data_IF_372357061100
#
_entry.id   IF_372357061100
#
_cell.length_a   1.000
_cell.length_b   1.000
_cell.length_c   1.000
_cell.angle_alpha   90.00
_cell.angle_beta   90.00
_cell.angle_gamma   90.00
#
_symmetry.space_group_name_H-M   'P 1'
#
loop_
_entity.id
_entity.type
_entity.pdbx_description
1 polymer ?
#
# COMPACT_ATOMS: atom_id res chain seq x y z
N UNK A 1 -22.22 23.14 -29.99
CA UNK A 1 -21.79 21.77 -29.30
C UNK A 1 -21.22 20.56 -30.22
N UNK A 2 -19.92 21.35 -31.15
CA UNK A 2 -19.67 19.87 -31.57
C UNK A 2 -19.05 18.89 -30.80
N UNK A 3 -19.59 17.95 -30.44
CA UNK A 3 -19.47 16.43 -30.28
C UNK A 3 -18.97 15.54 -31.07
N UNK A 4 -17.56 15.38 -31.15
CA UNK A 4 -16.98 14.62 -32.03
C UNK A 4 -16.38 14.21 -30.83
N UNK A 5 -16.60 13.29 -30.04
CA UNK A 5 -15.68 12.57 -29.04
C UNK A 5 -15.09 11.59 -29.81
N UNK A 6 -13.86 11.57 -30.05
CA UNK A 6 -12.80 10.17 -30.75
C UNK A 6 -12.25 9.79 -29.45
N UNK A 7 -13.03 8.88 -29.15
CA UNK A 7 -11.96 7.98 -27.98
C UNK A 7 -10.99 6.92 -28.80
N UNK A 8 -10.31 7.30 -28.01
CA UNK A 8 -8.47 6.83 -28.14
C UNK A 8 -7.84 6.02 -27.42
N UNK A 9 -7.66 4.89 -27.36
CA UNK A 9 -6.88 4.50 -26.63
C UNK A 9 -5.09 4.09 -27.27
N UNK A 10 -3.72 4.20 -26.61
CA UNK A 10 -2.71 3.98 -27.18
C UNK A 10 -1.64 3.71 -25.79
N UNK A 11 -0.82 3.01 -25.94
CA UNK A 11 0.41 3.37 -25.43
C UNK A 11 1.02 4.59 -25.42
N UNK A 12 1.57 4.40 -24.17
CA UNK A 12 2.48 6.07 -23.71
C UNK A 12 3.66 5.07 -23.24
N UNK A 13 4.74 5.10 -23.85
CA UNK A 13 6.34 5.05 -23.67
C UNK A 13 6.97 6.05 -24.11
N UNK A 14 9.06 6.07 -23.64
CA UNK A 14 9.63 7.13 -24.56
C UNK A 14 9.65 7.33 -25.68
N UNK A 15 9.36 6.22 -26.51
CA UNK A 15 9.17 6.43 -28.21
C UNK A 15 7.67 7.37 -28.66
N UNK A 16 6.62 7.14 -27.71
CA UNK A 16 5.20 7.69 -28.17
C UNK A 16 4.62 8.38 -26.46
N UNK A 17 5.38 10.18 -26.71
CA UNK A 17 4.93 10.86 -25.29
C UNK A 17 3.76 11.43 -25.39
N UNK A 18 3.35 11.49 -26.71
CA UNK A 18 2.24 12.04 -27.00
C UNK A 18 1.17 11.19 -27.82
N UNK A 19 -0.22 11.75 -28.06
CA UNK A 19 -0.96 11.00 -28.82
C UNK A 19 -1.86 12.67 -28.96
N UNK A 20 -2.33 12.90 -30.36
CA UNK A 20 -3.40 13.90 -30.66
C UNK A 20 -3.95 13.89 -32.14
N UNK A 21 -4.45 14.88 -32.62
CA UNK A 21 -5.00 14.93 -33.80
C UNK A 21 -4.05 16.21 -34.64
N UNK A 22 -3.68 16.12 -36.02
CA UNK A 22 -3.10 17.05 -36.46
C UNK A 22 -4.03 18.52 -36.73
N UNK A 23 -4.92 17.85 -37.23
CA UNK A 23 -6.29 18.61 -37.09
C UNK A 23 -7.76 18.34 -36.61
N UNK A 24 -7.83 18.83 -35.16
CA UNK A 24 -9.37 18.66 -35.00
C UNK A 24 -10.44 19.61 -35.28
N UNK A 25 -10.13 21.49 -35.20
CA UNK A 25 -11.42 22.22 -35.78
C UNK A 25 -10.35 23.12 -36.87
N UNK A 26 -10.91 23.70 -37.70
CA UNK A 26 -10.57 24.72 -38.42
C UNK A 26 -10.22 26.01 -38.47
N UNK A 27 -9.06 26.69 -37.51
CA UNK A 27 -8.78 27.83 -37.44
C UNK A 27 -10.14 29.01 -37.87
N UNK A 28 -10.18 28.67 -38.94
CA UNK A 28 -11.19 29.82 -39.63
C UNK A 28 -12.35 29.63 -38.76
N UNK A 29 -13.33 28.82 -37.97
CA UNK A 29 -14.12 28.15 -37.08
C UNK A 29 -14.04 28.29 -35.70
N UNK A 30 -12.46 27.91 -35.30
CA UNK A 30 -11.83 28.43 -34.15
C UNK A 30 -12.23 30.32 -33.80
N UNK A 31 -11.66 30.82 -34.34
CA UNK A 31 -11.88 32.53 -34.47
C UNK A 31 -13.23 32.85 -34.74
N UNK A 32 -13.92 32.35 -35.89
CA UNK A 32 -15.54 32.93 -35.35
C UNK A 32 -16.07 33.38 -34.29
N UNK A 33 -16.08 34.59 -34.40
CA UNK A 33 -17.03 35.40 -33.13
C UNK A 33 -18.17 34.43 -33.00
N UNK A 34 -18.65 33.71 -33.81
CA UNK A 34 -20.32 33.41 -34.54
C UNK A 34 -20.15 31.49 -33.75
N UNK A 35 -19.18 31.47 -33.42
CA UNK A 35 -18.93 29.98 -33.45
C UNK A 35 -19.03 29.87 -31.68
N UNK A 36 -18.07 30.94 -31.34
CA UNK A 36 -18.12 30.86 -29.64
C UNK A 36 -17.37 30.23 -29.24
N UNK A 37 -15.99 29.67 -29.71
CA UNK A 37 -14.84 29.02 -28.95
C UNK A 37 -13.72 29.92 -28.62
N UNK A 38 -13.16 31.25 -29.28
CA UNK A 38 -12.44 32.07 -28.83
C UNK A 38 -13.38 33.51 -28.19
N UNK A 39 -13.32 33.13 -26.57
CA UNK A 39 -13.33 33.95 -25.69
C UNK A 39 -12.29 35.25 -25.04
N UNK A 40 -12.47 36.45 -25.44
CA UNK A 40 -11.49 37.49 -24.78
C UNK A 40 -10.02 37.12 -25.41
N UNK A 41 -10.17 36.63 -26.36
CA UNK A 41 -8.97 36.02 -26.74
C UNK A 41 -7.94 35.27 -26.20
N UNK A 42 -8.93 33.86 -25.67
CA UNK A 42 -8.58 32.83 -25.26
C UNK A 42 -9.56 31.60 -25.49
N UNK A 43 -9.12 30.45 -25.45
CA UNK A 43 -9.46 29.22 -26.25
C UNK A 43 -9.39 27.97 -24.70
N UNK A 44 -10.30 27.39 -24.15
CA UNK A 44 -10.44 26.63 -23.58
C UNK A 44 -10.16 24.80 -24.05
N UNK A 45 -9.28 24.44 -24.52
CA UNK A 45 -9.41 22.94 -24.44
C UNK A 45 -9.75 21.99 -23.17
N UNK A 46 -10.32 21.14 -23.37
CA UNK A 46 -10.60 20.20 -22.01
C UNK A 46 -10.60 18.75 -22.71
N UNK A 47 -9.44 17.59 -22.06
CA UNK A 47 -9.64 16.25 -22.22
C UNK A 47 -9.99 15.67 -21.22
N UNK A 48 -10.21 14.42 -21.56
CA UNK A 48 -11.03 13.43 -20.31
C UNK A 48 -9.69 12.23 -20.81
N UNK A 49 -9.12 11.64 -19.43
CA UNK A 49 -8.05 11.16 -19.79
C UNK A 49 -8.33 9.91 -18.86
N UNK A 50 -8.26 8.51 -19.54
CA UNK A 50 -8.61 7.50 -18.95
C UNK A 50 -7.14 6.35 -18.89
N UNK A 51 -6.59 6.16 -17.71
CA UNK A 51 -5.78 5.56 -17.66
C UNK A 51 -5.97 3.78 -17.43
N UNK A 52 -5.85 2.71 -18.61
CA UNK A 52 -6.07 1.49 -18.45
C UNK A 52 -5.10 0.32 -17.63
N UNK A 53 -3.94 0.67 -18.18
CA UNK A 53 -2.66 -0.04 -17.73
C UNK A 53 -1.67 0.49 -17.43
N UNK A 54 -0.80 0.05 -16.57
CA UNK A 54 1.13 1.20 -16.65
C UNK A 54 1.81 -0.09 -16.08
N UNK A 55 2.85 -0.58 -17.28
CA UNK A 55 3.75 -1.34 -17.32
C UNK A 55 4.96 -0.75 -16.80
N UNK A 56 5.83 -1.07 -15.82
CA UNK A 56 7.12 -0.46 -15.70
C UNK A 56 7.46 -0.35 -13.63
N UNK A 57 8.55 -0.52 -13.91
CA UNK A 57 8.44 -0.40 -11.81
C UNK A 57 8.80 1.48 -12.10
N UNK A 58 7.68 2.64 -11.11
CA UNK A 58 7.84 3.93 -11.10
C UNK A 58 8.07 4.45 -9.78
N UNK A 59 9.71 4.59 -9.58
CA UNK A 59 10.42 5.46 -8.36
C UNK A 59 9.33 6.43 -7.52
N UNK A 60 8.15 7.15 -8.65
CA UNK A 60 7.07 7.90 -7.69
C UNK A 60 6.37 7.73 -7.09
N UNK A 61 6.32 7.52 -5.62
CA UNK A 61 5.70 7.72 -5.16
C UNK A 61 4.13 8.49 -5.63
N UNK A 62 3.64 8.44 -6.08
CA UNK A 62 2.12 8.75 -6.46
C UNK A 62 1.41 8.43 -5.62
N UNK A 63 0.71 8.77 -4.74
CA UNK A 63 -0.28 8.36 -3.55
C UNK A 63 -1.65 8.55 -4.58
N UNK A 64 -1.82 8.65 -5.75
CA UNK A 64 -2.78 9.16 -6.40
C UNK A 64 -3.68 7.88 -7.17
N UNK A 65 -5.08 7.42 -6.86
CA UNK A 65 -6.30 7.14 -7.56
C UNK A 65 -5.90 6.00 -8.55
N UNK A 66 -5.21 5.23 -8.26
CA UNK A 66 -5.47 3.52 -8.83
C UNK A 66 -6.86 3.16 -7.53
N UNK A 67 -7.85 2.94 -8.38
CA UNK A 67 -8.88 2.15 -7.61
C UNK A 67 -8.28 0.58 -8.28
N UNK A 68 -7.19 0.10 -8.06
CA UNK A 68 -6.82 -1.10 -7.66
C UNK A 68 -8.21 -1.75 -6.83
N UNK A 69 -8.60 -2.95 -8.07
CA UNK A 69 -9.67 -3.45 -7.31
C UNK A 69 -9.26 -3.87 -6.11
N UNK A 70 -9.75 -3.45 -4.87
CA UNK A 70 -9.80 -4.17 -3.39
C UNK A 70 -10.70 -4.94 -3.44
N UNK A 71 -10.09 -6.18 -3.21
CA UNK A 71 -11.16 -7.36 -3.17
C UNK A 71 -11.61 -7.69 -1.63
N UNK A 72 -13.20 -7.43 -1.00
CA UNK A 72 -13.59 -7.71 0.21
C UNK A 72 -13.32 -8.70 0.40
N UNK A 73 -12.10 -9.24 1.30
CA UNK A 73 -11.96 -10.60 2.30
C UNK A 73 -12.72 -10.53 3.70
N UNK A 74 -13.60 -11.15 3.96
CA UNK A 74 -14.41 -11.15 5.02
C UNK A 74 -14.48 -9.34 5.93
N UNK A 75 -15.14 -9.01 5.10
CA UNK A 75 -15.16 -7.46 5.31
C UNK A 75 -14.10 -6.29 5.41
N UNK A 76 -13.16 -7.00 5.09
CA UNK A 76 -12.02 -6.12 5.04
C UNK A 76 -11.53 -5.39 3.59
N UNK A 77 -10.68 -4.46 3.02
CA UNK A 77 -10.44 -4.13 1.79
C UNK A 77 -9.12 -4.32 1.83
N UNK A 78 -8.62 -5.48 0.66
CA UNK A 78 -7.37 -5.91 0.79
C UNK A 78 -6.90 -5.42 -0.72
N UNK A 79 -5.69 -5.75 -1.44
CA UNK A 79 -4.76 -5.88 -2.39
C UNK A 79 -5.40 -7.08 -3.04
N UNK A 80 -5.25 -7.37 -4.31
CA UNK A 80 -5.00 -8.91 -5.36
C UNK A 80 -4.31 -9.58 -4.40
N UNK A 81 -2.79 -8.65 -4.26
CA UNK A 81 -1.63 -9.73 -3.99
C UNK A 81 -1.47 -9.97 -2.36
N UNK A 82 -2.27 -9.50 -1.66
CA UNK A 82 -2.87 -9.87 -0.23
C UNK A 82 -3.93 -10.82 -0.36
N UNK A 83 -4.95 -11.27 -1.34
CA UNK A 83 -6.27 -12.04 -0.66
C UNK A 83 -5.36 -13.30 -0.26
N UNK A 84 -4.52 -14.36 -0.77
CA UNK A 84 -4.07 -15.43 -0.26
C UNK A 84 -4.13 -15.37 1.15
N UNK A 85 -3.08 -14.33 1.59
CA UNK A 85 -2.31 -14.69 2.90
C UNK A 85 -3.43 -14.50 3.40
N UNK A 86 -4.40 -12.90 3.39
CA UNK A 86 -5.53 -12.60 4.13
C UNK A 86 -6.19 -13.71 4.46
N UNK A 87 -7.06 -14.65 3.59
CA UNK A 87 -8.07 -15.74 3.43
C UNK A 87 -6.52 -16.79 4.22
N UNK A 88 -5.97 -17.40 4.16
CA UNK A 88 -5.04 -17.83 4.98
C UNK A 88 -5.12 -17.58 6.32
N UNK A 89 -4.74 -16.48 7.01
CA UNK A 89 -5.07 -16.25 8.40
C UNK A 89 -6.11 -16.42 8.63
N UNK A 90 -7.13 -16.07 8.01
CA UNK A 90 -8.45 -16.35 8.79
C UNK A 90 -9.38 -18.08 8.87
N UNK A 91 -8.84 -18.56 7.63
CA UNK A 91 -8.99 -19.82 7.95
C UNK A 91 -7.89 -20.63 8.96
N UNK A 92 -6.82 -20.03 8.89
CA UNK A 92 -5.86 -20.66 9.98
C UNK A 92 -6.43 -19.89 11.53
N UNK A 93 -7.30 -19.01 11.65
CA UNK A 93 -7.61 -18.40 12.99
C UNK A 93 -8.94 -17.76 12.32
N UNK A 94 -10.06 -18.66 12.50
CA UNK A 94 -11.49 -18.33 11.98
C UNK A 94 -12.34 -16.98 12.93
N UNK A 95 -11.46 -17.26 14.10
CA UNK A 95 -12.48 -16.42 15.50
C UNK A 95 -11.48 -15.01 15.07
N UNK A 96 -10.68 -14.74 14.49
CA UNK A 96 -9.48 -14.02 15.22
C UNK A 96 -10.20 -12.22 15.01
N UNK A 97 -10.66 -12.22 14.29
CA UNK A 97 -11.60 -10.79 14.12
C UNK A 97 -13.09 -10.72 14.53
N UNK A 98 -13.42 -11.43 15.34
CA UNK A 98 -15.22 -12.56 15.55
C UNK A 98 -15.06 -10.89 16.43
N UNK A 99 -14.59 -10.09 17.95
CA UNK A 99 -14.95 -9.22 18.22
C UNK A 99 -14.50 -8.02 18.08
N UNK A 100 -14.26 -7.77 16.59
CA UNK A 100 -13.89 -6.46 15.98
C UNK A 100 -14.35 -5.25 15.67
N UNK A 101 -14.36 -4.32 16.36
CA UNK A 101 -15.16 -3.25 16.71
C UNK A 101 -15.24 -2.27 15.80
N UNK A 102 -13.89 -2.02 14.87
CA UNK A 102 -13.70 -0.65 13.84
C UNK A 102 -15.10 -0.94 12.58
N UNK A 103 -15.91 -0.07 12.25
CA UNK A 103 -16.85 -0.13 11.20
C UNK A 103 -16.66 0.52 10.00
N UNK A 104 -15.68 1.43 10.40
CA UNK A 104 -15.04 2.55 9.18
C UNK A 104 -14.06 1.97 8.32
N UNK A 105 -14.61 1.74 6.83
CA UNK A 105 -13.58 0.92 5.86
C UNK A 105 -12.05 1.11 5.76
N UNK A 106 -11.83 2.14 6.05
CA UNK A 106 -10.05 3.08 6.12
C UNK A 106 -9.72 2.33 7.54
N UNK A 107 -10.44 2.50 8.51
CA UNK A 107 -9.67 1.96 9.81
C UNK A 107 -9.45 -0.07 9.60
N UNK A 108 -10.55 -0.21 9.07
CA UNK A 108 -10.67 -2.01 8.79
C UNK A 108 -9.06 -2.19 8.15
N UNK A 109 -9.28 -1.72 7.10
CA UNK A 109 -7.99 -1.94 6.46
C UNK A 109 -6.56 -1.05 7.01
N UNK A 110 -6.68 -0.32 7.40
CA UNK A 110 -5.55 0.22 8.80
C UNK A 110 -4.94 -0.85 9.36
N UNK A 111 -5.92 -1.73 10.09
CA UNK A 111 -5.74 -2.61 11.14
C UNK A 111 -5.17 -3.79 10.76
N UNK A 112 -6.07 -4.13 9.34
CA UNK A 112 -5.92 -5.66 8.73
C UNK A 112 -3.84 -5.57 8.12
N UNK A 113 -3.70 -3.94 7.49
CA UNK A 113 -2.22 -3.87 7.22
C UNK A 113 -1.53 -4.39 8.61
N UNK A 114 -1.81 -3.46 9.80
CA UNK A 114 -0.76 -3.17 10.91
C UNK A 114 -0.54 -5.13 11.48
N UNK A 115 -1.77 -5.68 11.10
CA UNK A 115 -1.82 -7.40 12.08
C UNK A 115 -0.65 -7.99 10.15
N UNK A 116 -0.85 -7.79 9.13
CA UNK A 116 -0.17 -8.61 8.02
C UNK A 116 1.29 -7.92 8.66
N UNK A 117 1.73 -6.80 8.62
CA UNK A 117 3.20 -6.18 8.64
C UNK A 117 3.75 -7.18 10.55
N UNK A 118 2.67 -7.11 11.07
CA UNK A 118 3.19 -7.60 12.48
C UNK A 118 3.13 -9.24 12.22
N UNK A 119 2.25 -10.10 11.30
CA UNK A 119 2.92 -11.53 10.79
C UNK A 119 3.79 -11.33 10.61
N UNK A 120 4.03 -10.13 9.20
CA UNK A 120 5.91 -10.48 8.60
C UNK A 120 6.82 -10.35 9.84
N UNK A 121 6.83 -9.34 10.63
CA UNK A 121 8.14 -9.30 11.33
C UNK A 121 8.37 -10.84 12.45
N UNK A 122 7.05 -11.74 12.36
CA UNK A 122 7.38 -12.75 12.81
C UNK A 122 7.73 -13.59 12.50
N UNK A 123 7.97 -13.83 11.06
CA UNK A 123 8.38 -14.24 10.06
C UNK A 123 10.09 -14.15 9.82
N UNK A 124 10.49 -13.36 10.50
CA UNK A 124 12.00 -13.10 10.41
C UNK A 124 12.22 -13.62 11.36
N UNK A 125 14.10 -13.97 11.30
CA UNK A 125 14.91 -14.38 12.33
C UNK A 125 15.31 -13.58 13.26
N UNK A 126 15.41 -13.95 14.77
CA UNK A 126 15.48 -12.67 16.09
C UNK A 126 16.07 -12.22 15.40
N UNK A 127 17.41 -12.64 14.63
CA UNK A 127 19.15 -12.15 15.25
C UNK A 127 18.54 -11.06 13.70
N UNK A 128 17.80 -10.33 13.12
CA UNK A 128 17.68 -9.35 12.11
C UNK A 128 16.54 -8.24 12.69
N UNK A 129 15.81 -8.79 13.74
CA UNK A 129 15.07 -7.98 14.86
C UNK A 129 15.96 -6.63 15.77
N UNK A 130 15.75 -5.55 15.36
CA UNK A 130 15.61 -4.44 16.62
C UNK A 130 15.51 -4.64 17.59
N UNK A 131 15.68 -3.75 19.04
CA UNK A 131 14.95 -4.08 19.81
C UNK A 131 13.63 -2.70 20.03
N UNK A 132 13.55 -2.37 18.78
CA UNK A 132 12.74 -1.04 18.31
C UNK A 132 11.87 -1.87 17.35
N UNK A 133 11.69 -2.39 16.77
CA UNK A 133 10.88 -3.40 16.15
C UNK A 133 10.13 -4.38 17.20
N UNK A 134 10.76 -5.05 17.90
CA UNK A 134 10.12 -5.67 19.20
C UNK A 134 9.45 -4.63 19.71
N UNK A 135 9.91 -3.65 20.03
CA UNK A 135 8.61 -2.68 21.16
C UNK A 135 7.36 -1.85 19.65
N UNK A 136 8.01 -2.12 18.94
CA UNK A 136 6.96 -1.34 18.07
C UNK A 136 5.89 -2.81 17.71
N UNK A 137 6.15 -3.74 17.41
CA UNK A 137 5.27 -5.24 17.51
C UNK A 137 4.43 -5.24 18.74
N UNK A 138 5.20 -4.92 19.79
CA UNK A 138 4.29 -4.94 20.87
C UNK A 138 3.20 -4.21 20.99
N UNK A 139 3.76 -2.47 20.49
CA UNK A 139 2.74 -1.36 21.00
C UNK A 139 1.17 -1.73 19.79
N UNK A 140 2.24 -2.41 18.58
CA UNK A 140 0.62 -2.97 17.83
C UNK A 140 -0.09 -3.94 17.75
N UNK A 141 0.41 -4.84 18.28
CA UNK A 141 -0.10 -5.91 19.12
C UNK A 141 -1.49 -5.23 19.98
N UNK A 142 -0.94 -4.18 20.84
CA UNK A 142 -1.43 -4.01 21.65
C UNK A 142 -2.88 -2.94 21.10
N UNK A 143 -2.50 -2.57 20.24
CA UNK A 143 -3.72 -1.69 19.27
C UNK A 143 -4.19 -2.74 18.97
N UNK A 144 -4.00 -3.51 18.34
CA UNK A 144 -4.92 -4.53 17.55
C UNK A 144 -5.95 -5.63 18.58
N UNK A 145 -5.46 -5.80 19.66
CA UNK A 145 -5.83 -6.38 20.62
C UNK A 145 -7.11 -5.42 21.31
N UNK A 146 -6.74 -3.90 21.43
CA UNK A 146 -7.89 -3.03 21.69
C UNK A 146 -8.77 -2.76 20.88
N UNK A 147 -9.10 -3.33 19.40
CA UNK A 147 -9.86 -2.69 18.28
C UNK A 147 -10.37 -4.12 18.15
N UNK A 148 -10.10 -5.28 19.13
CA UNK A 148 -11.17 -6.25 19.22
C UNK A 148 -10.37 -7.54 18.39
N UNK A 149 -9.19 -8.29 17.90
CA UNK A 149 -8.53 -8.93 17.47
C UNK A 149 -8.72 -9.96 18.42
N UNK A 150 -8.87 -11.38 18.50
CA UNK A 150 -8.16 -12.03 19.30
C UNK A 150 -6.22 -12.73 18.65
N UNK A 151 -5.62 -12.28 19.55
CA UNK A 151 -4.24 -12.25 19.28
C UNK A 151 -3.36 -12.63 19.82
N UNK A 152 -4.19 -14.21 20.62
CA UNK A 152 -3.53 -14.61 21.48
C UNK A 152 -2.22 -15.63 21.64
N UNK A 153 -2.30 -16.25 20.15
CA UNK A 153 -1.10 -16.91 19.63
C UNK A 153 -0.21 -16.07 19.25
N UNK A 154 -0.14 -14.79 18.35
CA UNK A 154 0.53 -13.96 18.18
C UNK A 154 1.68 -13.36 19.66
N UNK A 155 0.89 -12.67 19.97
CA UNK A 155 1.21 -12.23 21.40
C UNK A 155 2.47 -13.42 22.24
N UNK A 156 1.69 -14.61 22.15
CA UNK A 156 3.32 -15.81 22.62
C UNK A 156 4.11 -15.85 21.45
N UNK A 157 3.95 -15.87 20.46
CA UNK A 157 5.47 -15.87 19.61
C UNK A 157 5.72 -14.58 20.05
N UNK A 158 5.37 -13.36 19.75
CA UNK A 158 6.13 -12.22 20.18
C UNK A 158 7.01 -12.52 21.25
N UNK A 159 6.51 -13.04 22.27
CA UNK A 159 7.02 -13.59 23.67
C UNK A 159 8.32 -13.89 23.19
N UNK A 160 8.17 -15.56 22.89
CA UNK A 160 9.40 -16.03 22.74
C UNK A 160 10.28 -15.84 21.73
N UNK A 161 10.00 -14.77 20.48
CA UNK A 161 10.56 -14.05 19.47
C UNK A 161 11.89 -13.02 20.33
N UNK A 162 10.45 -12.54 20.99
CA UNK A 162 11.69 -11.30 22.01
C UNK A 162 12.55 -11.95 22.98
N UNK A 163 12.14 -13.47 23.68
CA UNK A 163 13.55 -13.69 24.26
C UNK A 163 14.48 -14.20 24.10
N UNK A 164 14.26 -14.85 22.78
CA UNK A 164 15.39 -15.24 21.73
C UNK A 164 16.58 -13.94 21.48
N UNK A 165 15.59 -13.24 20.98
CA UNK A 165 16.57 -11.58 21.00
C UNK A 165 17.56 -11.46 22.01
N UNK A 166 16.98 -11.47 22.95
CA UNK A 166 17.84 -10.55 24.29
C UNK A 166 18.71 -11.62 24.70
N UNK A 167 18.84 -13.34 24.74
CA UNK A 167 19.40 -14.07 24.59
C UNK A 167 20.80 -14.12 23.82
N UNK A 168 20.25 -13.75 22.72
CA UNK A 168 21.48 -13.67 21.87
C UNK A 168 22.07 -12.45 21.74
N UNK A 169 21.76 -11.09 22.16
CA UNK A 169 22.38 -9.90 22.75
C UNK A 169 23.03 -9.92 23.66
N UNK A 170 22.71 -10.96 25.00
CA UNK A 170 23.11 -11.51 25.73
C UNK A 170 24.64 -11.89 25.53
N UNK A 171 24.93 -13.04 24.36
CA UNK A 171 25.89 -13.73 24.22
C UNK A 171 26.63 -12.55 23.38
N UNK A 172 25.88 -12.02 22.53
CA UNK A 172 27.29 -11.25 22.04
C UNK A 172 27.76 -10.52 22.79
N UNK A 173 27.37 -9.81 23.83
CA UNK A 173 28.40 -9.03 24.62
C UNK A 173 28.85 -9.50 25.55
N UNK A 174 28.67 -10.69 26.12
CA UNK A 174 29.88 -11.54 26.23
C UNK A 174 30.81 -11.75 25.50
N UNK A 175 30.77 -12.37 24.57
CA UNK A 175 31.83 -12.28 23.11
C UNK A 175 32.55 -11.26 23.06
N UNK A 176 32.11 -9.98 22.87
CA UNK A 176 32.85 -8.53 22.71
C UNK A 176 33.60 -8.73 23.79
N UNK A 177 32.83 -8.97 24.93
CA UNK A 177 33.92 -8.76 26.57
C UNK A 177 35.29 -9.46 26.43
N UNK A 178 34.94 -10.48 26.27
CA UNK A 178 36.39 -11.92 26.11
C UNK A 178 37.33 -11.43 25.69
N UNK A 179 36.71 -10.76 24.10
CA UNK A 179 37.67 -10.08 22.91
C UNK A 179 38.57 -9.18 23.41
N UNK A 180 38.19 -7.82 24.58
CA UNK A 180 38.84 -7.13 25.09
C UNK A 180 39.26 -7.45 25.98
N UNK A 181 39.30 -8.35 27.05
CA UNK A 181 39.84 -9.43 27.52
C UNK A 181 41.28 -9.65 27.56
N UNK A 182 41.32 -10.50 26.16
CA UNK A 182 41.92 -11.13 25.49
C UNK A 182 43.26 -10.00 24.63
N UNK A 183 42.69 -8.89 24.72
CA UNK A 183 43.69 -7.78 24.01
C UNK A 183 44.72 -6.98 24.95
N UNK A 184 44.70 -7.36 26.20
CA UNK A 184 45.23 -6.70 27.61
C UNK A 184 45.97 -7.25 27.85
#
# INVERSE_FOLDING_TARGET
MFRDFIEGQCWFDENATSKGFSAMLPLTKLIDVKDGFLMNGEVKVVAEVGVLEVVGRSDVLVETLLLHESIDVNGFQVLPSQVESVKSLFEKHPDIASKFRPKNPHLRTAYLNSLLSLTEILCQSPEELSIDDLANAYSTLTCLTKAGFKLDWLEKKLKEVGETRVQEIEEELKDMTALLEFLR
#
